data_IF_116762564583
#
_entry.id   IF_116762564583
#
_cell.length_a   1.000
_cell.length_b   1.000
_cell.length_c   1.000
_cell.angle_alpha   90.00
_cell.angle_beta   90.00
_cell.angle_gamma   90.00
#
_symmetry.space_group_name_H-M   'P 1'
#
loop_
_entity.id
_entity.type
_entity.pdbx_description
1 polymer ?
#
# COMPACT_ATOMS: atom_id res chain seq x y z
N UNK A 1 -8.85 -2.83 -8.67
CA UNK A 1 -9.30 -3.90 -9.06
C UNK A 1 -8.85 -4.87 -8.38
N UNK A 2 -7.49 -5.04 -8.72
CA UNK A 2 -6.24 -5.38 -8.31
C UNK A 2 -5.96 -5.02 -6.55
N UNK A 3 -5.49 -4.19 -6.30
CA UNK A 3 -5.32 -3.74 -4.76
C UNK A 3 -6.08 -4.04 -4.03
N UNK A 4 -7.40 -4.55 -4.12
CA UNK A 4 -8.39 -5.52 -3.54
C UNK A 4 -8.47 -6.55 -3.50
N UNK A 5 -8.02 -7.37 -4.53
CA UNK A 5 -8.35 -8.48 -4.80
C UNK A 5 -6.89 -8.91 -3.42
N UNK A 6 -5.84 -7.84 -3.55
CA UNK A 6 -4.62 -8.39 -3.74
C UNK A 6 -4.50 -8.14 -1.55
N UNK A 7 -5.33 -7.01 -0.93
CA UNK A 7 -5.93 -7.01 0.19
C UNK A 7 -6.40 -7.55 0.74
N UNK A 8 -7.76 -8.13 0.30
CA UNK A 8 -8.69 -9.41 0.86
C UNK A 8 -7.62 -10.53 0.76
N UNK A 9 -6.68 -11.43 0.28
CA UNK A 9 -6.05 -12.32 0.24
C UNK A 9 -5.22 -11.98 1.53
N UNK A 10 -4.52 -11.31 1.63
CA UNK A 10 -3.19 -11.00 2.51
C UNK A 10 -4.07 -10.34 4.06
N UNK A 11 -5.32 -9.96 4.06
CA UNK A 11 -5.82 -9.19 5.23
C UNK A 11 -6.93 -10.29 5.96
N UNK A 12 -8.06 -10.70 4.77
CA UNK A 12 -8.87 -11.67 5.38
C UNK A 12 -8.96 -12.59 5.06
N UNK A 13 -8.20 -13.34 4.28
CA UNK A 13 -7.80 -14.74 3.92
C UNK A 13 -6.55 -15.09 4.89
N UNK A 14 -5.85 -14.29 5.47
CA UNK A 14 -4.31 -14.14 6.37
C UNK A 14 -3.17 -15.33 5.73
N UNK A 15 -3.49 -15.12 4.23
CA UNK A 15 -2.77 -15.80 3.36
C UNK A 15 -1.57 -15.06 3.33
N UNK A 16 -0.12 -15.82 2.87
CA UNK A 16 1.02 -15.84 2.74
C UNK A 16 0.72 -14.79 1.07
N UNK A 17 1.74 -14.26 0.65
CA UNK A 17 1.80 -13.67 -0.75
C UNK A 17 2.03 -14.65 -2.04
N UNK A 18 1.05 -14.81 -2.56
CA UNK A 18 0.91 -15.87 -3.90
C UNK A 18 2.06 -15.28 -4.60
N UNK A 19 3.14 -15.79 -5.31
CA UNK A 19 4.60 -15.90 -5.41
C UNK A 19 4.53 -16.69 -7.07
N UNK A 20 3.74 -17.78 -7.01
CA UNK A 20 3.58 -18.56 -8.50
C UNK A 20 2.65 -17.64 -9.34
N UNK A 21 3.26 -17.62 -10.60
CA UNK A 21 2.38 -16.71 -11.60
C UNK A 21 0.90 -17.16 -11.75
N UNK A 22 1.35 -18.57 -12.10
CA UNK A 22 -0.22 -19.19 -12.52
C UNK A 22 -1.34 -19.45 -11.34
N UNK A 23 -0.89 -19.33 -9.91
CA UNK A 23 -1.69 -19.69 -8.72
C UNK A 23 -2.33 -18.02 -8.65
N UNK A 24 -1.41 -17.12 -8.51
CA UNK A 24 -1.85 -15.41 -8.91
C UNK A 24 -2.78 -15.24 -9.97
N UNK A 25 -2.27 -15.78 -11.25
CA UNK A 25 -3.47 -15.26 -11.74
C UNK A 25 -4.97 -15.10 -11.84
N UNK A 26 -4.66 -16.63 -11.44
CA UNK A 26 -6.17 -17.28 -10.88
C UNK A 26 -6.69 -16.91 -9.77
N UNK A 27 -5.92 -16.69 -8.17
CA UNK A 27 -6.51 -15.78 -7.58
C UNK A 27 -7.03 -14.63 -7.78
N UNK A 28 -6.41 -13.58 -9.13
CA UNK A 28 -6.97 -12.47 -8.86
C UNK A 28 -8.22 -12.38 -9.54
N UNK A 29 -8.41 -12.99 -11.01
CA UNK A 29 -9.71 -13.54 -11.38
C UNK A 29 -10.42 -14.29 -10.70
N UNK A 30 -10.34 -15.05 -9.72
CA UNK A 30 -11.11 -15.64 -9.26
C UNK A 30 -11.99 -14.43 -8.18
N UNK A 31 -11.09 -13.59 -7.71
CA UNK A 31 -11.57 -12.73 -6.63
C UNK A 31 -12.42 -11.09 -7.86
N UNK A 32 -11.86 -11.13 -8.48
CA UNK A 32 -12.73 -10.21 -9.63
C UNK A 32 -12.81 -10.77 -11.43
N UNK A 33 -13.19 -10.65 -12.06
CA UNK A 33 -13.82 -11.33 -12.67
C UNK A 33 -13.23 -10.62 -13.79
N UNK A 34 -13.39 -9.18 -13.53
CA UNK A 34 -12.99 -7.80 -14.84
C UNK A 34 -11.27 -8.21 -14.94
N UNK A 35 -10.24 -8.52 -13.91
CA UNK A 35 -9.07 -9.32 -13.87
C UNK A 35 -8.76 -10.36 -14.97
N UNK A 36 -9.77 -10.93 -15.35
CA UNK A 36 -9.78 -11.81 -16.54
C UNK A 36 -8.75 -11.63 -17.56
N UNK A 37 -7.48 -12.46 -17.73
CA UNK A 37 -6.48 -12.03 -18.80
C UNK A 37 -6.03 -11.08 -18.95
N UNK A 38 -6.06 -10.16 -18.12
CA UNK A 38 -5.32 -8.79 -17.06
C UNK A 38 -3.49 -9.28 -17.01
N UNK A 39 -2.99 -10.60 -16.47
CA UNK A 39 -2.09 -10.93 -15.84
C UNK A 39 -1.00 -11.62 -17.46
N UNK A 40 -1.60 -12.18 -18.35
CA UNK A 40 -1.39 -12.92 -19.55
C UNK A 40 -1.32 -11.58 -20.30
N UNK A 41 -2.22 -10.34 -20.23
CA UNK A 41 -1.89 -9.44 -21.28
C UNK A 41 -0.80 -8.44 -20.75
N UNK A 42 -0.52 -8.04 -19.22
CA UNK A 42 0.80 -7.90 -18.48
C UNK A 42 1.91 -8.33 -18.96
N UNK A 43 2.24 -9.56 -18.82
CA UNK A 43 3.32 -11.12 -19.15
C UNK A 43 3.58 -10.67 -20.99
N UNK A 44 2.41 -10.65 -21.53
CA UNK A 44 2.96 -10.44 -23.29
C UNK A 44 2.93 -9.35 -23.77
N UNK A 45 2.83 -8.22 -23.03
CA UNK A 45 3.07 -6.77 -23.04
C UNK A 45 4.58 -6.46 -22.70
N UNK A 46 4.80 -7.06 -21.62
CA UNK A 46 6.49 -6.77 -21.13
C UNK A 46 7.55 -7.86 -21.74
N UNK A 47 7.26 -8.66 -21.74
CA UNK A 47 8.24 -10.24 -22.27
C UNK A 47 8.18 -10.22 -23.74
N UNK A 48 9.63 -10.56 -24.43
CA UNK A 48 9.93 -10.12 -25.72
C UNK A 48 9.69 -11.69 -26.09
N UNK A 49 9.23 -11.97 -27.10
CA UNK A 49 8.76 -13.32 -28.13
C UNK A 49 9.95 -14.15 -27.96
N UNK A 50 10.74 -13.39 -28.09
CA UNK A 50 12.86 -14.46 -28.48
C UNK A 50 13.16 -14.89 -27.56
N UNK A 51 12.36 -15.03 -25.94
CA UNK A 51 13.13 -15.36 -25.12
C UNK A 51 13.02 -16.96 -24.29
N UNK A 52 13.86 -17.40 -24.14
CA UNK A 52 14.15 -19.00 -23.53
C UNK A 52 12.82 -19.37 -22.67
N UNK A 53 12.63 -21.03 -22.72
CA UNK A 53 11.37 -20.90 -21.61
C UNK A 53 11.46 -20.56 -19.95
N UNK A 54 12.59 -20.86 -19.44
CA UNK A 54 13.25 -20.15 -18.09
C UNK A 54 13.28 -19.00 -18.44
N UNK A 55 14.15 -18.28 -19.03
CA UNK A 55 13.74 -16.73 -18.97
C UNK A 55 12.29 -16.04 -18.89
N UNK A 56 11.76 -16.84 -19.46
CA UNK A 56 10.24 -16.16 -19.01
C UNK A 56 9.59 -16.42 -18.32
N UNK A 57 9.80 -17.62 -17.32
CA UNK A 57 8.93 -17.77 -15.96
C UNK A 57 9.62 -17.00 -15.31
N UNK A 58 11.02 -16.57 -15.10
CA UNK A 58 11.16 -15.83 -14.39
C UNK A 58 10.59 -14.52 -14.30
N UNK A 59 10.94 -14.18 -15.87
CA UNK A 59 9.71 -12.74 -15.94
C UNK A 59 8.68 -12.95 -15.29
N UNK A 60 7.87 -13.95 -15.82
CA UNK A 60 6.35 -14.26 -15.20
C UNK A 60 6.75 -13.86 -13.90
N UNK A 61 7.50 -14.20 -13.02
CA UNK A 61 7.73 -13.96 -10.99
C UNK A 61 7.46 -12.52 -11.22
N UNK A 62 8.90 -11.90 -11.72
CA UNK A 62 8.79 -10.45 -11.35
C UNK A 62 7.79 -9.60 -11.64
N UNK A 63 6.77 -9.78 -12.93
CA UNK A 63 5.80 -8.93 -13.08
C UNK A 63 4.74 -9.61 -11.82
N UNK A 64 4.77 -10.68 -11.29
CA UNK A 64 3.68 -10.56 -10.14
C UNK A 64 4.31 -9.36 -8.57
N UNK A 65 5.54 -9.64 -8.60
CA UNK A 65 6.18 -8.80 -8.04
C UNK A 65 6.08 -7.41 -7.87
N UNK A 66 6.27 -7.02 -9.61
CA UNK A 66 5.35 -5.46 -10.23
C UNK A 66 3.95 -5.29 -9.80
N UNK A 67 3.30 -6.25 -9.76
CA UNK A 67 1.81 -6.34 -9.45
C UNK A 67 1.84 -5.71 -7.53
N UNK A 68 2.39 -6.38 -6.97
CA UNK A 68 2.18 -6.14 -5.51
C UNK A 68 3.14 -4.82 -5.27
N UNK A 69 3.67 -4.58 -5.94
CA UNK A 69 4.73 -3.33 -5.98
C UNK A 69 3.74 -2.39 -6.10
N UNK A 70 2.81 -2.37 -7.66
CA UNK A 70 2.38 -0.73 -7.67
C UNK A 70 1.21 -0.84 -6.83
N UNK A 71 0.31 -2.31 -6.16
CA UNK A 71 -0.55 -2.36 -5.40
C UNK A 71 -0.43 -1.58 -3.77
N UNK A 72 1.03 -1.90 -3.06
CA UNK A 72 1.79 -1.29 -2.24
C UNK A 72 1.55 0.17 -2.41
N UNK A 73 2.44 0.67 -3.48
CA UNK A 73 2.43 2.03 -3.86
C UNK A 73 1.11 3.00 -3.85
N UNK A 74 0.22 2.32 -4.40
CA UNK A 74 -1.04 2.71 -4.41
C UNK A 74 -1.78 2.85 -3.16
N UNK A 75 -1.60 1.86 -2.21
CA UNK A 75 -2.44 2.00 -1.24
C UNK A 75 -1.21 2.83 0.00
N UNK A 76 -0.02 3.06 -0.28
CA UNK A 76 1.02 3.66 0.67
C UNK A 76 0.46 5.21 0.51
N UNK A 77 0.31 5.38 -0.67
CA UNK A 77 -0.33 7.26 -1.28
C UNK A 77 -1.58 7.35 -0.66
N UNK A 78 -2.89 6.47 -0.62
CA UNK A 78 -4.42 6.64 -0.88
C UNK A 78 -4.12 6.92 1.13
N UNK A 79 -3.24 6.18 1.82
CA UNK A 79 -3.37 5.95 3.41
C UNK A 79 -2.69 7.13 3.38
N UNK A 80 -1.73 7.95 3.27
CA UNK A 80 -0.91 9.08 3.32
C UNK A 80 -1.54 10.18 2.82
N UNK A 81 -2.31 10.29 1.96
CA UNK A 81 -3.44 11.02 1.76
C UNK A 81 -4.22 11.80 2.56
N UNK A 82 -5.58 10.08 3.43
CA UNK A 82 -5.75 10.45 4.23
C UNK A 82 -5.35 10.74 5.57
N UNK A 83 -4.35 10.61 6.00
CA UNK A 83 -3.94 10.50 7.10
C UNK A 83 -3.36 12.64 7.01
N UNK A 84 -2.86 13.08 5.66
CA UNK A 84 -2.55 14.71 5.58
C UNK A 84 -3.98 15.09 6.15
N UNK A 85 -5.15 15.13 5.05
CA UNK A 85 -6.31 15.45 5.11
C UNK A 85 -6.63 15.59 6.46
N UNK A 86 -6.70 14.39 7.77
CA UNK A 86 -6.66 14.34 9.12
C UNK A 86 -6.05 15.42 9.52
N UNK A 87 -4.59 15.44 9.36
CA UNK A 87 -3.63 16.24 10.41
C UNK A 87 -4.36 18.10 9.89
N UNK A 88 -4.71 18.04 8.64
CA UNK A 88 -5.21 19.42 8.17
C UNK A 88 -6.31 19.87 8.59
N UNK A 89 -7.68 18.95 9.06
CA UNK A 89 -8.44 19.30 9.98
C UNK A 89 -8.24 19.28 11.34
N UNK A 90 -7.17 18.37 12.19
CA UNK A 90 -6.40 18.83 13.16
C UNK A 90 -6.28 20.38 13.30
N UNK A 91 -5.45 20.90 12.16
CA UNK A 91 -4.57 21.71 12.20
C UNK A 91 -5.48 22.98 12.61
N UNK A 92 -6.97 22.80 11.79
CA UNK A 92 -8.03 23.91 11.57
C UNK A 92 -8.85 24.01 13.16
N UNK A 93 -8.81 23.14 13.87
CA UNK A 93 -9.05 23.12 15.12
C UNK A 93 -10.53 22.65 14.46
N UNK A 94 -10.48 21.86 13.96
CA UNK A 94 -11.71 20.71 14.30
C UNK A 94 -11.79 19.83 15.34
N UNK A 95 -13.44 19.90 15.14
CA UNK A 95 -13.67 18.69 16.41
C UNK A 95 -12.91 17.16 16.50
N UNK A 96 -13.32 16.58 17.68
CA UNK A 96 -12.54 14.61 17.17
C UNK A 96 -13.86 14.02 16.28
N UNK A 97 -15.12 14.55 16.72
CA UNK A 97 -16.39 14.13 16.02
C UNK A 97 -16.62 14.63 14.69
N UNK A 98 -16.07 15.70 13.99
CA UNK A 98 -15.83 16.23 12.79
C UNK A 98 -14.53 15.45 11.75
N UNK A 99 -13.58 15.12 12.71
CA UNK A 99 -12.14 14.63 12.18
C UNK A 99 -12.81 13.30 11.89
N UNK A 100 -13.49 12.81 12.71
CA UNK A 100 -14.03 10.67 12.86
C UNK A 100 -15.56 10.98 11.70
N UNK A 101 -15.77 11.62 10.89
CA UNK A 101 -17.09 11.99 10.16
C UNK A 101 -16.31 11.65 8.76
N UNK A 102 -14.91 12.82 8.38
CA UNK A 102 -14.66 12.45 7.29
C UNK A 102 -13.95 10.60 6.75
N UNK A 103 -13.27 9.80 7.83
CA UNK A 103 -13.51 8.59 7.50
C UNK A 103 -14.35 7.70 7.23
N UNK A 104 -15.12 7.81 7.74
CA UNK A 104 -17.04 7.19 7.21
C UNK A 104 -17.39 7.27 5.85
N UNK A 105 -17.25 8.74 5.34
CA UNK A 105 -17.17 9.15 3.86
C UNK A 105 -16.04 8.33 3.42
N UNK A 106 -14.67 7.96 3.92
CA UNK A 106 -13.65 7.14 2.79
C UNK A 106 -12.62 8.66 2.70
N UNK A 107 -12.74 9.43 3.05
CA UNK A 107 -11.78 10.87 3.12
C UNK A 107 -10.15 10.88 3.63
N UNK A 108 -10.51 10.73 4.84
CA UNK A 108 -9.44 11.01 5.67
C UNK A 108 -9.07 9.37 6.93
N UNK A 109 -8.32 9.87 7.71
CA UNK A 109 -7.46 8.59 8.79
C UNK A 109 -9.13 9.39 9.85
N UNK A 110 -9.33 8.71 10.89
CA UNK A 110 -10.09 9.10 12.15
C UNK A 110 -8.93 9.69 12.77
N UNK A 111 -9.53 10.41 14.11
CA UNK A 111 -8.78 11.02 14.77
C UNK A 111 -7.66 10.49 16.02
N UNK A 112 -8.15 9.06 16.05
CA UNK A 112 -7.23 7.79 16.82
C UNK A 112 -5.44 8.00 15.99
N UNK A 113 -5.69 8.05 14.84
CA UNK A 113 -4.95 7.51 13.96
C UNK A 113 -3.77 8.16 13.69
N UNK A 114 -4.61 10.16 13.64
CA UNK A 114 -4.07 11.06 13.29
C UNK A 114 -3.15 11.55 14.48
N UNK A 115 -3.88 11.19 16.24
CA UNK A 115 -3.04 11.46 17.02
C UNK A 115 -1.73 10.86 17.19
N UNK A 116 -2.05 9.69 17.02
CA UNK A 116 -0.83 8.42 17.10
C UNK A 116 0.12 9.17 16.31
N UNK A 117 -0.27 9.42 14.94
CA UNK A 117 0.84 10.15 14.09
C UNK A 117 1.46 11.08 14.75
N UNK A 118 0.92 12.04 14.92
CA UNK A 118 1.40 13.51 15.62
C UNK A 118 2.20 12.81 17.46
N UNK A 119 1.84 12.01 17.63
CA UNK A 119 2.42 11.85 18.95
C UNK A 119 4.27 11.09 18.49
N UNK A 120 4.14 10.30 17.83
CA UNK A 120 5.37 9.75 17.20
C UNK A 120 6.08 10.90 16.36
N UNK A 121 6.04 11.86 15.77
CA UNK A 121 6.75 12.20 15.15
C UNK A 121 7.11 13.46 16.17
N UNK A 122 6.43 13.74 17.18
CA UNK A 122 7.01 14.91 18.22
C UNK A 122 8.25 13.95 19.00
N UNK A 123 7.97 12.63 19.22
CA UNK A 123 9.04 11.79 19.86
C UNK A 123 10.21 11.04 18.59
N UNK A 124 10.03 11.14 17.54
CA UNK A 124 10.87 11.14 16.46
C UNK A 124 11.99 12.51 16.94
N UNK A 125 11.42 13.89 17.09
CA UNK A 125 11.69 14.91 16.84
C UNK A 125 12.35 15.01 17.85
N UNK A 126 12.28 15.12 18.98
CA UNK A 126 12.82 15.05 20.25
C UNK A 126 14.15 14.47 20.60
N UNK A 127 14.10 12.76 20.04
CA UNK A 127 15.16 11.94 19.56
C UNK A 127 16.21 12.48 19.27
N UNK A 128 15.82 12.82 17.82
CA UNK A 128 16.59 14.00 17.13
C UNK A 128 17.50 14.78 17.17
N UNK A 129 16.70 15.77 18.03
CA UNK A 129 17.38 16.51 19.24
C UNK A 129 18.32 16.23 20.00
N UNK A 130 18.11 15.27 20.73
CA UNK A 130 19.29 14.66 21.76
C UNK A 130 20.45 14.22 20.61
N UNK A 131 19.88 13.38 20.08
CA UNK A 131 21.00 13.20 19.33
C UNK A 131 22.15 14.14 18.75
N UNK A 132 21.38 15.32 18.31
CA UNK A 132 22.22 15.94 17.67
C UNK A 132 23.08 17.00 18.78
N UNK A 133 22.28 17.10 19.96
CA UNK A 133 23.28 17.38 20.88
C UNK A 133 24.68 16.77 21.53
N UNK A 134 23.75 15.56 21.82
CA UNK A 134 25.07 14.58 21.98
C UNK A 134 26.22 14.22 21.21
N UNK A 135 26.62 14.25 20.16
CA UNK A 135 26.74 14.42 18.77
C UNK A 135 27.97 15.51 18.37
N UNK A 136 27.52 16.66 18.99
CA UNK A 136 27.90 18.05 18.28
C UNK A 136 27.80 19.05 19.55
N UNK A 137 27.65 18.70 20.91
CA UNK A 137 27.89 19.93 22.13
C UNK A 137 28.36 19.39 23.04
N UNK A 138 28.42 17.95 23.20
CA UNK A 138 28.68 17.35 24.28
C UNK A 138 29.84 16.56 23.97
#
# INVERSE_FOLDING_TARGET
MLTKALYHHQRRECASLELDPTKFEQMIEAFNPQLEGFFSYMTNSIIPKERSTYSVNEAKKSIVELCYTIAGLRNKFVNQYKLEVGLYLMALGATWEAVDTMPKLGYSACANTVEAYRKQVKKEHLAKIEKYFLENVL
#
